data_IF_606963590914
#
_entry.id   IF_606963590914
#
_cell.length_a   1.000
_cell.length_b   1.000
_cell.length_c   1.000
_cell.angle_alpha   90.00
_cell.angle_beta   90.00
_cell.angle_gamma   90.00
#
_symmetry.space_group_name_H-M   'P 1'
#
loop_
_entity.id
_entity.type
_entity.pdbx_description
1 polymer ?
#
# COMPACT_ATOMS: atom_id res chain seq x y z
N UNK A 1 -10.13 -56.39 -22.38
CA UNK A 1 -9.01 -55.01 -22.42
C UNK A 1 -9.72 -53.92 -21.58
N UNK A 2 -9.54 -53.73 -20.35
CA UNK A 2 -10.06 -52.39 -19.67
C UNK A 2 -9.48 -51.35 -19.86
N UNK A 3 -9.79 -50.11 -20.57
CA UNK A 3 -9.51 -48.99 -19.96
C UNK A 3 -9.89 -47.93 -18.63
N UNK A 4 -8.46 -47.00 -18.57
CA UNK A 4 -8.17 -46.67 -17.63
C UNK A 4 -9.59 -45.12 -16.49
N UNK A 5 -9.54 -45.56 -15.52
CA UNK A 5 -10.61 -44.63 -14.57
C UNK A 5 -9.59 -43.50 -14.62
N UNK A 6 -10.11 -42.31 -15.70
CA UNK A 6 -9.64 -40.82 -14.78
C UNK A 6 -10.05 -40.40 -13.96
N UNK A 7 -8.90 -40.20 -12.87
CA UNK A 7 -9.50 -39.94 -11.57
C UNK A 7 -8.90 -38.80 -11.46
N UNK A 8 -9.29 -37.83 -10.97
CA UNK A 8 -9.87 -36.64 -9.79
C UNK A 8 -8.42 -35.98 -9.65
N UNK A 9 -8.23 -34.92 -10.75
CA UNK A 9 -7.53 -33.97 -10.63
C UNK A 9 -7.94 -31.96 -9.92
N UNK A 10 -8.95 -32.44 -9.35
CA UNK A 10 -9.69 -31.34 -8.25
C UNK A 10 -9.77 -31.16 -6.77
N UNK A 11 -8.36 -31.95 -6.47
CA UNK A 11 -8.48 -32.22 -4.95
C UNK A 11 -7.18 -30.87 -4.52
N UNK A 12 -6.83 -30.25 -4.65
CA UNK A 12 -5.38 -28.91 -4.66
C UNK A 12 -6.20 -28.06 -4.47
N UNK A 13 -7.35 -27.46 -5.25
CA UNK A 13 -7.65 -26.08 -4.55
C UNK A 13 -8.76 -25.49 -3.38
N UNK A 14 -8.66 -26.63 -2.85
CA UNK A 14 -9.84 -26.54 -1.65
C UNK A 14 -9.15 -26.07 -0.39
N UNK A 15 -8.01 -26.38 0.24
CA UNK A 15 -7.23 -25.96 1.63
C UNK A 15 -7.20 -24.31 1.32
N UNK A 16 -6.92 -23.57 0.46
CA UNK A 16 -6.40 -22.05 0.38
C UNK A 16 -7.75 -21.64 0.52
N UNK A 17 -8.85 -21.99 0.28
CA UNK A 17 -10.54 -21.48 0.99
C UNK A 17 -10.61 -21.28 1.75
N UNK A 18 -10.13 -21.70 2.69
CA UNK A 18 -10.20 -22.24 4.20
C UNK A 18 -9.55 -21.20 4.68
N UNK A 19 -8.59 -20.29 4.35
CA UNK A 19 -7.31 -19.10 4.59
C UNK A 19 -8.05 -18.10 4.14
N UNK A 20 -8.82 -17.51 3.05
CA UNK A 20 -9.48 -16.62 2.71
C UNK A 20 -10.11 -16.03 3.36
N UNK A 21 -10.10 -14.62 3.45
CA UNK A 21 -11.19 -13.81 4.41
C UNK A 21 -12.54 -13.95 3.72
N UNK A 22 -13.03 -14.09 4.91
CA UNK A 22 -14.70 -14.62 4.82
C UNK A 22 -15.79 -13.03 6.07
N UNK A 23 -16.19 -12.08 5.05
CA UNK A 23 -16.74 -11.29 6.27
C UNK A 23 -18.20 -11.95 6.77
N UNK A 24 -18.45 -13.34 6.92
CA UNK A 24 -19.38 -13.66 8.00
C UNK A 24 -18.59 -14.05 8.48
N UNK A 25 -17.37 -14.68 9.00
CA UNK A 25 -16.74 -15.63 9.74
C UNK A 25 -16.04 -14.27 10.47
N UNK A 26 -14.81 -13.51 10.19
CA UNK A 26 -14.09 -12.66 10.34
C UNK A 26 -14.56 -11.29 10.46
N UNK A 27 -14.54 -10.61 11.85
CA UNK A 27 -14.97 -9.22 11.98
C UNK A 27 -13.54 -8.33 11.03
N UNK A 28 -14.10 -6.96 10.90
CA UNK A 28 -13.51 -5.99 10.06
C UNK A 28 -12.51 -5.74 11.32
N UNK A 29 -12.36 -5.91 12.54
CA UNK A 29 -10.93 -5.57 13.66
C UNK A 29 -9.95 -6.83 13.57
N UNK A 30 -10.79 -7.53 13.60
CA UNK A 30 -9.57 -9.20 12.82
C UNK A 30 -8.96 -9.13 12.16
N UNK A 31 -9.16 -8.34 10.72
CA UNK A 31 -8.75 -8.31 9.94
C UNK A 31 -7.82 -6.85 9.61
N UNK A 32 -7.87 -5.80 10.34
CA UNK A 32 -7.77 -4.82 10.73
C UNK A 32 -5.98 -5.29 10.89
N UNK A 33 -6.29 -5.88 12.56
CA UNK A 33 -5.35 -6.32 13.04
C UNK A 33 -4.00 -7.41 12.84
N UNK A 34 -4.62 -8.37 12.03
CA UNK A 34 -3.70 -8.92 11.26
C UNK A 34 -3.16 -8.20 9.79
N UNK A 35 -3.48 -7.47 9.15
CA UNK A 35 -2.98 -6.14 8.24
C UNK A 35 -2.08 -5.27 8.97
N UNK A 36 -2.14 -4.72 10.22
CA UNK A 36 -1.55 -3.80 10.85
C UNK A 36 -0.14 -4.48 11.11
N UNK A 37 -0.48 -5.76 11.68
CA UNK A 37 1.40 -7.11 11.54
C UNK A 37 2.04 -7.57 10.56
N UNK A 38 1.01 -7.42 9.34
CA UNK A 38 1.52 -8.10 7.90
C UNK A 38 2.18 -6.55 7.46
N UNK A 39 1.64 -5.48 7.54
CA UNK A 39 2.30 -4.50 7.24
C UNK A 39 3.39 -3.65 7.73
N UNK A 40 3.28 -3.68 9.50
CA UNK A 40 4.25 -3.48 9.94
C UNK A 40 5.79 -4.71 9.99
N UNK A 41 4.96 -5.73 9.27
CA UNK A 41 6.51 -6.87 9.26
C UNK A 41 6.64 -6.27 8.12
N UNK A 42 6.60 -6.12 6.88
CA UNK A 42 6.67 -5.39 5.72
C UNK A 42 7.52 -4.41 5.60
N UNK A 43 7.18 -3.30 6.36
CA UNK A 43 7.69 -1.99 6.53
C UNK A 43 9.30 -1.75 7.41
N UNK A 44 9.22 -3.11 8.54
CA UNK A 44 10.48 -3.21 9.17
C UNK A 44 11.60 -4.07 8.24
N UNK A 45 10.83 -5.05 6.90
CA UNK A 45 11.80 -6.02 6.93
C UNK A 45 12.36 -4.74 5.44
N UNK A 46 11.35 -3.64 4.70
CA UNK A 46 12.02 -3.08 3.64
C UNK A 46 12.70 -1.88 4.38
N UNK A 47 12.91 -1.16 5.48
CA UNK A 47 13.42 -0.35 6.47
C UNK A 47 14.86 -1.08 6.62
N UNK A 48 15.32 -2.10 6.62
CA UNK A 48 16.59 -2.95 7.38
C UNK A 48 17.17 -3.44 5.69
N UNK A 49 16.38 -3.49 4.63
CA UNK A 49 16.89 -3.71 3.45
C UNK A 49 17.76 -2.32 2.86
N UNK A 50 16.52 -1.45 3.13
CA UNK A 50 17.25 -0.09 2.56
C UNK A 50 18.52 0.88 3.33
N UNK A 51 18.32 0.57 4.74
CA UNK A 51 19.30 0.85 5.47
C UNK A 51 20.81 -0.16 5.27
N UNK A 52 20.82 -1.70 4.94
CA UNK A 52 21.91 -2.15 4.59
C UNK A 52 21.71 -2.98 3.49
N UNK A 53 22.25 -2.25 2.44
CA UNK A 53 22.18 -2.37 1.09
C UNK A 53 22.77 -3.93 0.43
N UNK A 54 22.58 -4.64 0.49
CA UNK A 54 22.62 -6.07 -0.51
C UNK A 54 24.26 -5.96 -0.75
N UNK A 55 24.66 -7.29 -0.26
CA UNK A 55 26.62 -6.72 0.13
C UNK A 55 26.85 -5.71 0.51
N UNK A 56 26.44 -4.82 1.25
CA UNK A 56 26.77 -4.14 2.77
C UNK A 56 26.92 -2.91 1.60
N UNK A 57 28.15 -2.06 3.07
CA UNK A 57 28.94 -1.36 2.46
C UNK A 57 30.22 -0.85 2.07
N UNK A 58 31.41 -0.38 1.10
CA UNK A 58 32.37 0.00 0.79
C UNK A 58 33.03 0.51 2.51
N UNK A 59 33.64 -0.52 2.82
CA UNK A 59 34.42 0.02 4.31
C UNK A 59 35.51 0.83 4.26
N UNK A 60 36.63 0.72 2.94
CA UNK A 60 37.74 1.29 2.67
C UNK A 60 37.77 2.40 1.26
N UNK A 61 38.70 3.19 1.28
CA UNK A 61 38.68 4.43 0.39
C UNK A 61 37.83 5.54 -0.05
N UNK A 62 37.94 6.11 -1.26
CA UNK A 62 36.56 7.35 -1.34
C UNK A 62 35.19 6.78 -1.75
N UNK A 63 34.92 5.80 -1.34
CA UNK A 63 33.68 5.55 -1.46
C UNK A 63 33.11 4.86 -0.52
N UNK A 64 33.63 4.88 0.84
CA UNK A 64 33.46 4.08 2.28
C UNK A 64 31.63 4.71 2.28
N UNK A 65 31.53 4.02 2.96
CA UNK A 65 29.88 4.37 3.24
C UNK A 65 28.48 3.99 2.29
N UNK A 66 29.39 4.01 0.98
CA UNK A 66 28.28 3.89 -0.24
C UNK A 66 28.06 2.23 -0.76
N UNK A 67 26.99 2.01 -1.12
CA UNK A 67 26.17 0.43 -1.22
C UNK A 67 27.29 0.19 -2.15
N UNK A 68 27.99 -1.29 -1.77
CA UNK A 68 28.23 -1.66 -2.64
C UNK A 68 27.48 -2.53 -3.92
N UNK A 69 26.57 -2.51 -3.69
CA UNK A 69 25.22 -2.75 -4.90
C UNK A 69 25.37 -1.41 -5.63
N UNK A 70 25.52 -0.13 -5.60
CA UNK A 70 25.54 0.81 -6.61
C UNK A 70 26.44 0.69 -7.73
N UNK A 71 27.12 -0.06 -7.56
CA UNK A 71 28.13 -0.38 -8.51
C UNK A 71 27.52 -0.68 -9.66
N UNK A 72 26.18 -1.75 -9.63
CA UNK A 72 25.50 -2.22 -10.71
C UNK A 72 24.21 -1.18 -10.72
N UNK A 73 24.54 -0.15 -11.08
CA UNK A 73 22.89 0.88 -11.05
C UNK A 73 21.91 0.56 -11.30
N UNK A 74 21.77 0.06 -12.61
CA UNK A 74 19.89 -0.56 -12.52
C UNK A 74 19.35 -1.28 -11.97
N UNK A 75 20.32 -2.81 -11.51
CA UNK A 75 19.35 -3.09 -11.02
C UNK A 75 19.68 -2.97 -9.27
N UNK A 76 20.58 -2.19 -9.03
CA UNK A 76 20.56 -0.95 -7.50
C UNK A 76 18.99 -0.12 -7.51
N UNK A 77 18.85 0.68 -8.16
CA UNK A 77 17.40 1.34 -8.84
C UNK A 77 16.48 0.94 -8.43
N UNK A 78 15.97 -0.80 -9.43
CA UNK A 78 14.96 -1.31 -9.56
C UNK A 78 14.84 -1.67 -8.37
N UNK A 79 15.79 -2.47 -7.52
CA UNK A 79 15.77 -2.87 -5.91
C UNK A 79 15.29 -1.61 -4.77
N UNK A 80 15.65 -0.09 -5.27
CA UNK A 80 15.63 0.72 -3.70
C UNK A 80 14.14 1.63 -4.53
N UNK A 81 13.96 1.20 -5.89
CA UNK A 81 12.80 2.25 -6.03
C UNK A 81 11.24 0.98 -5.52
N UNK A 82 11.45 -0.05 -6.00
CA UNK A 82 10.42 -1.22 -5.42
C UNK A 82 10.45 -1.24 -3.57
N UNK A 83 11.75 -1.25 -3.47
CA UNK A 83 11.73 -1.19 -1.84
C UNK A 83 10.92 0.46 -1.44
N UNK A 84 11.45 1.02 -1.80
CA UNK A 84 10.75 2.62 -1.43
C UNK A 84 9.48 2.53 -1.63
N UNK A 85 8.27 2.12 -2.79
CA UNK A 85 7.52 1.89 -3.06
C UNK A 85 6.59 1.10 -1.84
N UNK A 86 7.13 0.32 -1.72
CA UNK A 86 6.75 -0.86 -0.73
C UNK A 86 6.44 -0.58 0.36
N UNK A 87 7.69 0.22 1.13
CA UNK A 87 7.34 1.19 2.25
C UNK A 87 6.86 1.98 2.35
N UNK A 88 6.48 2.83 1.58
CA UNK A 88 5.70 3.72 1.78
C UNK A 88 4.03 3.45 1.52
N UNK A 89 3.70 2.29 0.38
CA UNK A 89 2.58 1.49 0.58
C UNK A 89 2.39 1.40 2.05
N UNK A 90 3.28 0.58 2.97
CA UNK A 90 2.52 0.10 3.97
C UNK A 90 2.75 1.07 4.62
N UNK A 91 2.97 2.11 5.20
CA UNK A 91 2.81 3.35 5.60
C UNK A 91 1.16 4.48 5.49
N UNK A 92 1.06 4.41 4.28
CA UNK A 92 -0.24 4.88 3.44
C UNK A 92 -1.50 3.35 4.69
N UNK A 93 -1.09 2.02 4.01
CA UNK A 93 -2.17 1.24 4.99
C UNK A 93 -2.19 1.60 6.05
N UNK A 94 -1.31 1.59 6.92
CA UNK A 94 -0.94 2.10 8.28
C UNK A 94 -2.15 3.11 9.07
N UNK A 95 -1.62 4.20 8.39
CA UNK A 95 -2.40 5.34 8.54
C UNK A 95 -3.77 5.37 7.98
N UNK A 96 -4.00 4.84 7.00
CA UNK A 96 -5.93 3.72 6.84
C UNK A 96 -6.75 3.22 7.81
N UNK A 97 -5.70 2.09 8.36
CA UNK A 97 -6.11 1.53 9.61
C UNK A 97 -6.11 2.20 11.44
N UNK A 98 -5.03 3.07 11.16
CA UNK A 98 -5.13 3.28 12.01
C UNK A 98 -5.78 5.07 12.43
N UNK A 99 -6.63 5.80 11.48
CA UNK A 99 -7.06 6.56 11.77
C UNK A 99 -8.33 7.34 12.38
N UNK A 100 -9.27 6.34 13.32
CA UNK A 100 -10.04 6.90 14.00
C UNK A 100 -9.16 5.98 14.91
N UNK A 101 -8.21 6.07 15.79
CA UNK A 101 -7.49 5.44 17.45
C UNK A 101 -7.07 6.54 17.82
N UNK A 102 -7.59 6.55 19.39
CA UNK A 102 -7.29 7.98 20.26
C UNK A 102 -5.50 8.25 20.22
N UNK A 103 -4.89 7.89 19.20
CA UNK A 103 -3.44 8.12 19.63
C UNK A 103 -2.61 7.82 17.83
N UNK A 104 -3.85 8.41 16.79
CA UNK A 104 -3.69 8.36 15.21
C UNK A 104 -2.16 9.54 15.21
N UNK A 105 -2.19 10.70 16.38
CA UNK A 105 -0.65 11.87 15.85
C UNK A 105 0.15 11.50 16.45
N UNK A 106 0.42 10.29 17.38
CA UNK A 106 1.59 9.84 17.29
C UNK A 106 2.10 8.96 16.60
N UNK A 107 1.15 8.10 16.00
CA UNK A 107 1.55 6.77 14.77
C UNK A 107 1.63 7.85 13.64
N UNK A 108 1.34 8.86 13.27
CA UNK A 108 1.68 9.75 12.21
C UNK A 108 2.69 10.76 11.92
N UNK A 109 3.12 10.82 13.49
CA UNK A 109 4.52 11.26 13.97
C UNK A 109 5.83 10.70 13.70
N UNK A 110 5.48 9.09 14.61
CA UNK A 110 6.44 8.17 14.24
C UNK A 110 6.82 7.75 12.81
N UNK A 111 5.61 7.41 12.00
CA UNK A 111 5.86 6.94 10.89
C UNK A 111 6.38 8.07 9.61
N UNK A 112 6.20 9.49 9.99
CA UNK A 112 6.86 10.49 9.77
C UNK A 112 8.19 10.84 9.69
N UNK A 113 8.97 10.42 11.26
CA UNK A 113 10.02 10.34 11.57
C UNK A 113 10.81 9.18 10.68
N UNK A 114 9.82 8.09 10.41
CA UNK A 114 10.28 6.56 9.97
C UNK A 114 10.96 6.90 8.58
N UNK A 115 9.82 7.72 7.91
CA UNK A 115 10.30 8.18 6.37
C UNK A 115 11.22 9.02 6.07
N UNK A 116 11.44 9.98 7.50
CA UNK A 116 12.75 10.87 7.41
C UNK A 116 14.24 10.06 7.25
N UNK A 117 13.93 9.02 8.87
CA UNK A 117 15.41 8.34 8.81
C UNK A 117 15.69 7.23 7.92
N UNK A 118 14.59 6.88 6.72
CA UNK A 118 15.03 5.89 5.56
C UNK A 118 15.37 6.58 4.97
N UNK A 119 14.58 8.34 4.08
CA UNK A 119 15.40 9.01 3.08
C UNK A 119 16.67 9.26 3.28
N UNK A 120 17.30 9.46 4.82
CA UNK A 120 18.40 10.06 5.03
C UNK A 120 19.48 8.70 5.27
N UNK A 121 18.95 7.73 5.57
CA UNK A 121 19.80 6.41 4.95
C UNK A 121 19.85 5.91 3.88
N UNK A 122 19.10 6.25 2.98
CA UNK A 122 18.97 5.92 1.44
C UNK A 122 20.15 6.86 0.79
N UNK A 123 19.94 8.23 0.80
CA UNK A 123 20.55 9.19 0.37
C UNK A 123 21.92 9.26 1.05
N UNK A 124 22.31 8.60 2.40
CA UNK A 124 23.61 8.07 2.94
C UNK A 124 24.60 7.21 2.16
N UNK A 125 23.63 6.22 1.96
CA UNK A 125 24.45 4.90 0.68
C UNK A 125 24.63 4.92 -0.39
N UNK A 126 23.54 6.11 -1.43
CA UNK A 126 23.09 6.47 -2.18
C UNK A 126 24.79 7.52 -3.02
N UNK A 127 25.22 7.00 -4.19
CA UNK A 127 26.75 8.03 -4.53
C UNK A 127 25.78 9.15 -5.14
N UNK A 128 26.82 10.32 -5.23
CA UNK A 128 26.06 11.40 -5.57
C UNK A 128 25.75 11.79 -6.94
N UNK A 129 24.52 12.14 -7.52
CA UNK A 129 24.18 12.56 -8.83
C UNK A 129 22.99 13.39 -8.20
N UNK A 130 22.60 14.56 -8.79
CA UNK A 130 21.23 15.65 -8.33
C UNK A 130 20.16 15.41 -9.49
N UNK A 131 20.29 14.59 -9.56
CA UNK A 131 19.02 13.88 -10.34
C UNK A 131 18.27 12.52 -10.00
N UNK A 132 19.30 12.31 -8.66
CA UNK A 132 18.79 11.15 -8.21
C UNK A 132 18.02 11.24 -7.16
N UNK A 133 18.17 12.19 -5.99
CA UNK A 133 16.82 12.69 -5.21
C UNK A 133 15.46 13.06 -6.02
N UNK A 134 15.59 13.35 -7.02
CA UNK A 134 14.01 13.82 -7.57
C UNK A 134 13.28 12.34 -8.04
N UNK A 135 13.94 11.19 -8.34
CA UNK A 135 12.98 9.77 -8.20
C UNK A 135 13.01 9.34 -6.59
N UNK A 136 13.98 9.98 -5.80
CA UNK A 136 12.95 9.22 -4.73
C UNK A 136 11.92 10.08 -4.09
N UNK A 137 12.17 11.20 -4.10
CA UNK A 137 11.13 12.30 -4.24
C UNK A 137 9.79 11.92 -4.48
N UNK A 138 10.07 11.79 -6.01
CA UNK A 138 8.48 10.71 -6.90
C UNK A 138 7.98 9.66 -6.33
N UNK A 139 9.34 8.77 -6.20
CA UNK A 139 8.30 7.38 -5.36
C UNK A 139 7.66 7.49 -4.34
N UNK A 140 8.34 8.27 -3.14
CA UNK A 140 8.11 8.77 -2.05
C UNK A 140 6.63 9.31 -2.07
N UNK A 141 6.72 10.27 -3.08
CA UNK A 141 5.11 11.07 -3.10
C UNK A 141 3.74 10.45 -3.90
N UNK A 142 4.42 9.86 -5.20
CA UNK A 142 3.40 8.50 -5.97
C UNK A 142 2.75 7.99 -4.92
N UNK A 143 2.65 7.28 -3.71
CA UNK A 143 1.18 6.56 -2.80
C UNK A 143 0.94 7.67 -2.37
N UNK A 144 0.93 8.91 -1.79
CA UNK A 144 0.24 9.77 -1.38
C UNK A 144 -0.55 10.19 -2.15
N UNK A 145 0.18 10.70 -4.03
CA UNK A 145 -0.93 11.21 -4.67
C UNK A 145 -2.18 10.17 -5.08
N UNK A 146 -1.10 9.06 -5.40
CA UNK A 146 -2.33 8.00 -5.99
C UNK A 146 -3.46 7.73 -4.54
N UNK A 147 -3.23 8.15 -3.30
CA UNK A 147 -4.41 7.89 -2.40
C UNK A 147 -4.61 9.33 -2.55
N UNK A 148 -4.27 10.39 -2.59
CA UNK A 148 -5.11 11.48 -2.88
C UNK A 148 -6.47 11.65 -4.12
N UNK A 149 -5.60 11.08 -5.44
CA UNK A 149 -6.44 10.43 -6.11
C UNK A 149 -7.60 9.53 -6.13
N UNK A 150 -6.98 8.26 -5.41
CA UNK A 150 -8.28 7.67 -4.93
C UNK A 150 -9.40 8.27 -4.28
N UNK A 151 -9.06 9.38 -2.96
CA UNK A 151 -9.65 9.95 -2.49
C UNK A 151 -11.21 11.03 -3.04
N UNK A 152 -10.46 11.65 -3.90
CA UNK A 152 -10.59 12.21 -5.16
C UNK A 152 -12.11 11.80 -6.14
N UNK A 153 -11.56 10.38 -6.50
CA UNK A 153 -11.67 9.84 -7.22
C UNK A 153 -13.35 8.81 -6.59
N UNK A 154 -13.01 8.63 -5.41
CA UNK A 154 -13.95 8.17 -4.58
C UNK A 154 -15.04 8.85 -4.37
N UNK A 155 -14.26 10.33 -4.11
CA UNK A 155 -15.52 11.67 -3.87
C UNK A 155 -16.34 12.04 -5.01
N UNK A 156 -15.81 12.11 -6.01
CA UNK A 156 -16.35 12.28 -7.74
C UNK A 156 -17.34 11.39 -7.70
N UNK A 157 -16.99 9.79 -7.15
CA UNK A 157 -17.88 8.42 -7.73
C UNK A 157 -18.96 8.03 -7.15
N UNK A 158 -18.39 8.74 -5.35
CA UNK A 158 -19.56 9.28 -4.42
C UNK A 158 -20.73 10.31 -4.80
N UNK A 159 -20.24 11.00 -5.24
CA UNK A 159 -21.56 12.53 -5.95
C UNK A 159 -21.86 11.91 -7.17
N UNK A 160 -21.79 11.31 -7.65
CA UNK A 160 -22.67 10.77 -8.86
C UNK A 160 -23.56 9.73 -8.45
N UNK A 161 -23.53 9.06 -7.33
CA UNK A 161 -24.45 7.94 -6.94
C UNK A 161 -25.84 8.84 -5.61
N UNK A 162 -25.11 10.04 -5.52
CA UNK A 162 -26.24 10.92 -4.38
C UNK A 162 -27.58 11.57 -5.28
N UNK A 163 -26.52 12.01 -6.94
CA UNK A 163 -27.22 12.85 -7.66
C UNK A 163 -28.16 12.13 -8.43
N UNK A 164 -27.79 10.46 -8.36
CA UNK A 164 -28.67 9.53 -8.93
C UNK A 164 -30.16 9.38 -7.95
N UNK A 165 -29.45 8.86 -6.69
CA UNK A 165 -31.08 8.93 -5.47
C UNK A 165 -31.85 9.43 -5.56
N UNK A 166 -31.15 11.22 -5.14
CA UNK A 166 -32.12 12.63 -5.17
C UNK A 166 -33.09 12.87 -6.65
N UNK A 167 -32.52 12.47 -7.56
CA UNK A 167 -33.28 12.06 -8.82
C UNK A 167 -34.63 11.38 -8.82
N UNK A 168 -34.34 10.39 -8.26
CA UNK A 168 -35.51 9.14 -8.12
C UNK A 168 -36.29 9.44 -6.93
N UNK A 169 -35.70 10.28 -5.59
CA UNK A 169 -36.83 10.60 -4.81
C UNK A 169 -37.50 11.81 -5.58
N UNK A 170 -37.05 12.84 -5.92
CA UNK A 170 -37.88 13.92 -6.86
C UNK A 170 -39.32 13.45 -7.78
N UNK A 171 -39.31 12.33 -8.63
CA UNK A 171 -40.04 11.76 -9.45
C UNK A 171 -40.80 11.19 -8.57
N UNK A 172 -40.68 9.73 -7.83
CA UNK A 172 -41.59 9.82 -6.99
C UNK A 172 -42.62 10.83 -6.21
N UNK A 173 -42.04 11.78 -5.65
CA UNK A 173 -42.85 12.70 -4.97
C UNK A 173 -43.82 12.95 -5.91
N UNK A 174 -43.41 13.67 -7.30
CA UNK A 174 -44.53 14.23 -8.43
C UNK A 174 -45.35 13.12 -8.87
N UNK A 175 -44.68 12.25 -9.12
CA UNK A 175 -46.22 11.23 -9.66
C UNK A 175 -47.18 10.86 -8.30
N UNK A 176 -46.83 11.14 -6.96
CA UNK A 176 -47.55 10.64 -5.81
C UNK A 176 -48.49 11.86 -5.38
N UNK A 177 -47.96 13.28 -6.26
CA UNK A 177 -49.11 14.29 -6.26
C UNK A 177 -49.92 14.48 -7.42
N UNK A 178 -49.66 14.03 -8.11
CA UNK A 178 -50.16 13.74 -9.29
C UNK A 178 -51.58 13.02 -9.26
N UNK A 179 -51.56 11.63 -8.74
CA UNK A 179 -52.71 10.73 -7.81
C UNK A 179 -53.73 11.17 -7.36
N UNK A 180 -53.36 12.26 -6.27
CA UNK A 180 -54.25 12.75 -5.30
C UNK A 180 -55.55 14.01 -5.84
N UNK A 181 -55.41 14.90 -6.96
CA UNK A 181 -55.97 15.48 -7.50
C UNK A 181 -56.73 14.47 -8.82
N UNK A 182 -58.16 13.79 -8.56
CA UNK A 182 -58.63 13.29 -9.32
C UNK A 182 -60.12 12.69 -8.73
#
# INVERSE_FOLDING_TARGET
MSQPKKNNTKRSASGFKKFQYDEVRDSPSDARNVLLVVVALIAAVTFQAGVNPPGGVWQEGDRVGRAIYASQKRAFYVFLISNTLALSTCILVITSLTYRFPFHLEIWAATASIMITYASAVFAVTPNESVRFRYLLIAASVPFVMRCFGYFFKKYCMSENESQIGGQEEVEKKDGQAGQQV
#
